data_IF_393805773562
#
_entry.id   IF_393805773562
#
_cell.length_a   1.000
_cell.length_b   1.000
_cell.length_c   1.000
_cell.angle_alpha   90.00
_cell.angle_beta   90.00
_cell.angle_gamma   90.00
#
_symmetry.space_group_name_H-M   'P 1'
#
loop_
_entity.id
_entity.type
_entity.pdbx_description
1 polymer ?
#
# COMPACT_ATOMS: atom_id res chain seq x y z
N UNK A 1 24.59 41.47 -16.86
CA UNK A 1 23.65 40.96 -17.54
C UNK A 1 24.39 39.52 -17.18
N UNK A 2 24.10 39.13 -16.11
CA UNK A 2 24.78 37.57 -15.42
C UNK A 2 23.13 37.18 -15.11
N UNK A 3 22.67 35.84 -16.29
CA UNK A 3 21.42 35.16 -15.95
C UNK A 3 22.46 34.00 -15.75
N UNK A 4 22.58 33.44 -14.64
CA UNK A 4 23.39 32.39 -13.65
C UNK A 4 22.02 32.09 -12.93
N UNK A 5 21.39 31.02 -13.35
CA UNK A 5 20.58 30.10 -12.44
C UNK A 5 20.27 29.16 -13.02
N UNK A 6 20.75 28.02 -13.24
CA UNK A 6 20.92 26.76 -13.32
C UNK A 6 19.58 26.16 -11.86
N UNK A 7 19.53 24.95 -12.07
CA UNK A 7 18.86 24.46 -11.14
C UNK A 7 17.23 24.36 -11.90
N UNK A 8 16.73 24.06 -13.04
CA UNK A 8 15.34 23.52 -13.15
C UNK A 8 15.28 21.93 -12.83
N UNK A 9 16.12 21.52 -12.21
CA UNK A 9 16.05 20.35 -11.08
C UNK A 9 14.84 19.82 -9.85
N UNK A 10 13.41 20.74 -9.86
CA UNK A 10 13.29 20.99 -9.15
C UNK A 10 11.69 19.88 -8.89
N UNK A 11 12.72 18.83 -7.72
CA UNK A 11 12.19 17.53 -7.16
C UNK A 11 10.76 17.29 -7.71
N UNK A 12 10.92 16.02 -8.54
CA UNK A 12 10.00 15.21 -7.98
C UNK A 12 10.17 14.37 -6.59
N UNK A 13 10.11 15.09 -5.74
CA UNK A 13 9.43 14.76 -4.71
C UNK A 13 8.76 13.33 -4.66
N UNK A 14 8.84 12.15 -4.86
CA UNK A 14 8.48 10.95 -4.35
C UNK A 14 7.88 11.32 -2.87
N UNK A 15 6.58 11.58 -3.00
CA UNK A 15 5.61 11.79 -1.88
C UNK A 15 5.71 10.48 -0.86
N UNK A 16 7.03 11.13 -0.37
CA UNK A 16 6.92 9.64 0.46
C UNK A 16 6.37 9.19 1.71
N UNK A 17 5.17 8.55 1.91
CA UNK A 17 4.02 8.01 2.63
C UNK A 17 4.53 8.73 4.28
N UNK A 18 4.15 9.90 4.41
CA UNK A 18 4.57 10.67 5.77
C UNK A 18 3.78 9.90 7.08
N UNK A 19 3.43 8.41 6.73
CA UNK A 19 2.22 7.72 8.03
C UNK A 19 3.18 6.08 7.79
N UNK A 20 2.25 5.20 8.95
CA UNK A 20 2.88 3.83 8.80
C UNK A 20 2.12 3.69 7.25
N UNK A 21 2.37 2.81 6.41
CA UNK A 21 2.18 2.16 5.38
C UNK A 21 1.55 0.64 5.71
N UNK A 22 0.61 0.32 5.68
CA UNK A 22 0.16 -0.84 6.13
C UNK A 22 0.14 -1.70 4.75
N UNK A 23 0.06 -2.84 4.55
CA UNK A 23 -0.26 -3.41 3.50
C UNK A 23 -1.08 -4.97 3.67
N UNK A 24 -1.50 -4.96 3.16
CA UNK A 24 -2.90 -6.19 3.37
C UNK A 24 -2.92 -7.33 2.58
N UNK A 25 -1.97 -8.37 2.41
CA UNK A 25 -1.83 -9.90 1.26
C UNK A 25 -3.14 -10.15 1.72
N UNK A 26 -3.95 -10.58 0.54
CA UNK A 26 -5.04 -11.97 0.19
C UNK A 26 -4.78 -12.80 -0.16
N UNK A 27 -4.41 -14.00 0.72
CA UNK A 27 -4.00 -15.03 0.40
C UNK A 27 -5.04 -16.33 0.15
N UNK A 28 -5.56 -16.63 -0.91
CA UNK A 28 -6.57 -17.92 -1.28
C UNK A 28 -5.97 -19.35 -1.80
N UNK A 29 -6.14 -20.37 -1.61
CA UNK A 29 -5.64 -21.29 -2.07
C UNK A 29 -3.99 -21.60 -1.89
N UNK A 30 -3.53 -20.78 -1.24
CA UNK A 30 -1.69 -20.58 -1.13
C UNK A 30 -1.10 -19.93 -2.17
N UNK A 31 -1.80 -19.04 -2.46
CA UNK A 31 -1.30 -18.27 -3.67
C UNK A 31 -2.14 -16.68 -3.13
N UNK A 32 -1.22 -15.75 -3.43
CA UNK A 32 -1.37 -14.37 -3.27
C UNK A 32 -1.83 -13.74 -4.40
N UNK A 33 -3.86 -13.52 -4.12
CA UNK A 33 -4.15 -12.89 -4.99
C UNK A 33 -4.12 -11.50 -5.22
N UNK A 34 -4.08 -10.72 -4.34
CA UNK A 34 -3.74 -9.29 -3.97
C UNK A 34 -3.47 -8.61 -3.23
N UNK A 35 -2.87 -7.41 -3.39
CA UNK A 35 -2.08 -6.84 -2.00
C UNK A 35 -2.44 -4.94 -1.83
N UNK A 36 -3.37 -5.19 -0.91
CA UNK A 36 -4.20 -3.57 -0.75
C UNK A 36 -3.01 -2.98 0.43
N UNK A 37 -2.98 -1.55 -0.17
CA UNK A 37 -2.26 -0.57 1.09
C UNK A 37 -2.76 0.13 1.46
N UNK A 38 -2.73 0.47 2.76
CA UNK A 38 -3.43 1.81 3.56
C UNK A 38 -2.98 2.35 4.54
N UNK A 39 -3.32 3.26 5.49
CA UNK A 39 -3.04 4.09 6.25
C UNK A 39 -3.19 3.65 7.76
N UNK A 40 -4.31 2.33 7.89
CA UNK A 40 -5.07 2.08 8.71
C UNK A 40 -5.45 0.70 8.67
N UNK A 41 -4.68 0.21 9.56
CA UNK A 41 -4.76 -1.55 9.99
C UNK A 41 -6.41 -2.32 9.69
N UNK A 42 -7.03 -1.64 10.77
CA UNK A 42 -8.29 -1.87 10.81
C UNK A 42 -9.23 -1.88 9.56
N UNK A 43 -9.04 -0.40 9.06
CA UNK A 43 -9.86 -0.38 7.92
C UNK A 43 -9.63 -1.44 6.56
N UNK A 44 -8.22 -1.43 6.51
CA UNK A 44 -7.58 -2.28 5.48
C UNK A 44 -7.99 -3.50 5.49
N UNK A 45 -7.72 -3.94 6.65
CA UNK A 45 -8.27 -5.49 7.07
C UNK A 45 -9.49 -5.87 6.31
N UNK A 46 -10.76 -5.16 6.92
CA UNK A 46 -12.11 -4.94 6.55
C UNK A 46 -12.42 -4.76 5.26
N UNK A 47 -11.50 -3.99 4.44
CA UNK A 47 -11.67 -3.63 2.88
C UNK A 47 -10.87 -5.06 1.78
N UNK A 48 -9.96 -5.47 2.92
CA UNK A 48 -9.37 -6.61 2.37
C UNK A 48 -10.30 -8.10 2.40
N UNK A 49 -10.96 -7.84 3.31
CA UNK A 49 -11.88 -9.24 3.66
C UNK A 49 -13.29 -8.92 2.47
N UNK A 50 -13.80 -7.50 2.48
CA UNK A 50 -14.65 -7.35 1.90
C UNK A 50 -14.50 -7.38 -0.31
N UNK A 51 -13.08 -7.53 -0.47
CA UNK A 51 -12.55 -7.48 -1.87
C UNK A 51 -12.54 -9.25 -1.83
N UNK A 52 -12.28 -9.28 -0.88
CA UNK A 52 -11.88 -11.38 -1.05
C UNK A 52 -13.84 -12.08 -1.84
N UNK A 53 -14.25 -11.40 -0.32
CA UNK A 53 -15.94 -11.78 -0.78
C UNK A 53 -16.31 -11.19 -2.05
N UNK A 54 -16.21 -9.99 -2.37
CA UNK A 54 -16.60 -9.83 -4.14
C UNK A 54 -16.31 -10.73 -4.97
N UNK A 55 -14.72 -11.02 -4.88
CA UNK A 55 -14.26 -12.24 -5.87
C UNK A 55 -14.88 -13.53 -5.41
N UNK A 56 -15.09 -13.38 -4.36
CA UNK A 56 -16.00 -15.25 -4.28
C UNK A 56 -14.92 -15.66 -3.76
N UNK A 57 -13.43 -15.78 -3.43
CA UNK A 57 -12.45 -16.59 -2.57
C UNK A 57 -13.29 -16.54 -1.12
N UNK A 58 -14.02 -17.48 -0.82
CA UNK A 58 -14.26 -18.44 0.05
C UNK A 58 -13.41 -18.67 1.00
N UNK A 59 -13.18 -18.28 2.02
CA UNK A 59 -12.07 -18.86 3.21
C UNK A 59 -10.31 -17.77 2.67
N UNK A 60 -10.49 -16.88 2.28
CA UNK A 60 -9.56 -16.16 1.78
C UNK A 60 -8.55 -15.56 3.47
N UNK A 61 -7.44 -15.94 3.29
CA UNK A 61 -6.22 -15.52 4.50
C UNK A 61 -6.67 -13.74 3.94
N UNK A 62 -5.88 -13.09 5.01
CA UNK A 62 -5.65 -11.66 5.27
C UNK A 62 -4.72 -11.74 5.98
N UNK A 63 -3.59 -11.31 5.67
CA UNK A 63 -2.35 -10.77 6.33
C UNK A 63 -1.88 -9.43 6.65
N UNK A 64 -2.02 -8.84 7.22
CA UNK A 64 -1.58 -6.96 7.35
C UNK A 64 -0.31 -6.43 8.28
N UNK A 65 0.64 -6.21 7.07
CA UNK A 65 1.74 -5.88 7.54
C UNK A 65 2.28 -4.18 7.43
N UNK A 66 2.80 -4.34 8.38
CA UNK A 66 3.34 -2.79 8.83
C UNK A 66 4.41 -2.40 8.33
N UNK A 67 4.43 -1.85 6.97
CA UNK A 67 5.61 -0.93 6.24
C UNK A 67 6.29 -0.12 7.46
N UNK A 68 7.69 -0.42 7.45
CA UNK A 68 8.46 0.22 8.95
C UNK A 68 9.28 -0.66 9.46
N UNK A 69 9.41 -1.61 9.47
CA UNK A 69 9.87 -2.65 9.99
C UNK A 69 11.53 -2.80 9.32
N UNK A 70 11.95 -2.26 8.88
CA UNK A 70 13.57 -2.48 8.13
C UNK A 70 14.17 -1.02 8.31
#
# INVERSE_FOLDING_TARGET
MITDNDDTQRYMVKAQPIGPTYSAQIVYKSRIMATLTGRDSDELKDRAYRYADCMNWRRAVVEVTKGGDA
#
